data_IF_351126067728
#
_entry.id   IF_351126067728
#
_cell.length_a   1.000
_cell.length_b   1.000
_cell.length_c   1.000
_cell.angle_alpha   90.00
_cell.angle_beta   90.00
_cell.angle_gamma   90.00
#
_symmetry.space_group_name_H-M   'P 1'
#
loop_
_entity.id
_entity.type
_entity.pdbx_description
1 polymer ?
#
# COMPACT_ATOMS: atom_id res chain seq x y z
N UNK A 1 -7.44 -2.67 8.27
CA UNK A 1 -6.23 -4.24 8.54
C UNK A 1 -5.24 -3.71 9.42
N UNK A 2 -4.89 -4.25 10.42
CA UNK A 2 -3.70 -3.29 11.23
C UNK A 2 -2.62 -3.22 10.29
N UNK A 3 -1.79 -2.40 10.21
CA UNK A 3 -0.11 -2.57 9.88
C UNK A 3 0.52 -3.77 10.07
N UNK A 4 0.26 -4.17 11.66
CA UNK A 4 1.36 -5.60 11.87
C UNK A 4 0.31 -7.20 11.25
N UNK A 5 -0.92 -6.81 10.97
CA UNK A 5 -1.39 -7.87 9.75
C UNK A 5 -1.21 -7.73 8.64
N UNK A 6 -0.84 -6.84 8.01
CA UNK A 6 -0.52 -6.38 6.38
C UNK A 6 1.27 -6.70 6.07
N UNK A 7 1.68 -6.01 7.48
CA UNK A 7 3.44 -6.91 7.57
C UNK A 7 3.45 -8.14 7.82
N UNK A 8 2.49 -9.34 8.62
CA UNK A 8 2.75 -10.57 8.90
C UNK A 8 2.21 -10.99 6.93
N UNK A 9 0.90 -10.73 6.42
CA UNK A 9 0.93 -10.69 5.40
C UNK A 9 1.42 -10.65 4.30
N UNK A 10 2.07 -9.92 4.21
CA UNK A 10 3.31 -9.75 3.11
C UNK A 10 4.00 -11.04 3.17
N UNK A 11 4.82 -10.92 5.03
CA UNK A 11 5.91 -11.97 4.91
C UNK A 11 5.33 -13.32 4.47
N UNK A 12 4.43 -13.94 5.29
CA UNK A 12 3.68 -15.38 4.59
C UNK A 12 3.82 -15.19 2.70
N UNK A 13 3.53 -14.41 2.54
CA UNK A 13 2.87 -14.26 0.90
C UNK A 13 4.92 -14.12 0.18
N UNK A 14 5.67 -13.45 0.88
CA UNK A 14 7.02 -13.67 0.41
C UNK A 14 6.94 -12.05 -0.28
N UNK A 15 6.29 -11.51 0.08
CA UNK A 15 5.89 -10.18 -0.82
C UNK A 15 7.47 -9.00 -0.09
N UNK A 16 7.98 -8.40 -0.98
CA UNK A 16 9.28 -7.53 -0.34
C UNK A 16 8.79 -6.41 0.33
N UNK A 17 9.26 -6.01 1.75
CA UNK A 17 8.74 -4.88 2.46
C UNK A 17 10.46 -4.09 2.52
N UNK A 18 10.10 -3.20 2.57
CA UNK A 18 11.26 -2.31 2.09
C UNK A 18 11.55 -1.75 4.28
N UNK A 19 13.18 -1.19 4.66
CA UNK A 19 12.85 -1.06 5.68
C UNK A 19 11.94 -0.01 6.42
N UNK A 20 11.68 0.70 5.50
CA UNK A 20 10.47 2.42 6.12
C UNK A 20 9.55 1.75 5.71
N UNK A 21 9.07 -0.03 5.75
CA UNK A 21 7.45 -0.01 6.15
C UNK A 21 6.75 0.37 4.53
N UNK A 22 7.44 0.23 3.63
CA UNK A 22 6.52 0.54 1.85
C UNK A 22 6.63 -0.63 0.98
N UNK A 23 6.04 -0.83 0.31
CA UNK A 23 5.31 -2.30 -0.70
C UNK A 23 4.89 -1.19 -1.48
N UNK A 24 5.71 -2.01 -2.88
CA UNK A 24 4.98 -1.55 -3.98
C UNK A 24 3.49 -1.36 -4.30
N UNK A 25 3.12 -0.39 -5.76
CA UNK A 25 2.35 -0.28 -6.02
C UNK A 25 1.16 -1.66 -6.15
N UNK A 26 1.41 -2.57 -6.89
CA UNK A 26 1.29 -3.88 -6.82
C UNK A 26 0.47 -4.88 -5.71
N UNK A 27 1.55 -4.97 -4.38
CA UNK A 27 1.72 -5.64 -3.50
C UNK A 27 0.32 -4.17 -2.40
N UNK A 28 0.31 -2.83 -2.30
CA UNK A 28 -0.24 -2.13 -2.17
C UNK A 28 -1.81 -2.48 -2.40
N UNK A 29 -2.10 -2.47 -3.64
CA UNK A 29 -3.10 -3.06 -4.20
C UNK A 29 -3.98 -4.39 -3.50
N UNK A 30 -3.23 -5.44 -3.55
CA UNK A 30 -3.82 -6.71 -2.80
C UNK A 30 -3.81 -6.57 -1.15
N UNK A 31 -3.11 -5.86 -0.80
CA UNK A 31 -3.16 -6.03 0.95
C UNK A 31 -4.75 -4.92 0.91
N UNK A 32 -5.22 -3.87 0.40
CA UNK A 32 -6.13 -3.46 1.01
C UNK A 32 -7.77 -3.73 -0.25
N UNK A 33 -7.31 -4.97 -0.70
CA UNK A 33 -8.24 -5.55 -2.17
C UNK A 33 -8.93 -4.97 -2.90
N UNK A 34 -8.19 -3.61 -3.87
CA UNK A 34 -8.12 -3.20 -4.85
C UNK A 34 -7.90 -3.24 -6.04
N UNK A 35 -7.74 -3.32 -7.15
CA UNK A 35 -7.17 -2.90 -8.19
C UNK A 35 -5.78 -1.61 -8.59
N UNK A 36 -4.80 -2.17 -9.10
CA UNK A 36 -3.63 -1.40 -8.87
C UNK A 36 -4.22 -0.13 -9.61
N UNK A 37 -5.11 0.07 -10.28
CA UNK A 37 -5.67 1.40 -11.18
C UNK A 37 -6.05 1.95 -10.23
N UNK A 38 -6.60 2.27 -9.17
CA UNK A 38 -7.47 2.75 -8.20
C UNK A 38 -6.03 3.26 -7.44
N UNK A 39 -5.59 2.91 -6.90
CA UNK A 39 -4.26 3.63 -6.32
C UNK A 39 -3.43 4.67 -7.36
N UNK A 40 -3.59 4.73 -8.97
CA UNK A 40 -3.01 5.62 -9.52
C UNK A 40 -4.20 6.63 -9.85
N UNK A 41 -5.31 6.65 -9.95
CA UNK A 41 -6.41 7.26 -9.95
C UNK A 41 -7.03 8.49 -8.66
N UNK A 42 -6.07 7.96 -7.75
CA UNK A 42 -6.71 8.57 -6.50
C UNK A 42 -5.48 10.15 -6.22
N UNK A 43 -4.76 9.83 -7.19
CA UNK A 43 -3.50 11.21 -7.17
C UNK A 43 -4.73 12.38 -7.20
N UNK A 44 -4.42 13.33 -6.38
CA UNK A 44 -5.67 14.50 -6.19
C UNK A 44 -6.99 14.30 -5.87
N UNK A 45 -7.32 13.37 -5.16
CA UNK A 45 -8.76 13.19 -4.56
C UNK A 45 -8.59 13.29 -3.18
N UNK A 46 -9.78 13.56 -2.32
CA UNK A 46 -9.90 13.83 -1.00
C UNK A 46 -9.80 12.29 -0.59
N UNK A 47 -9.40 11.00 -1.04
CA UNK A 47 -9.13 9.58 -0.89
C UNK A 47 -7.48 8.91 -1.07
N UNK A 48 -6.77 10.26 -1.49
CA UNK A 48 -5.24 9.90 -2.11
C UNK A 48 -4.67 9.12 -0.67
N UNK A 49 -4.01 8.22 -1.08
CA UNK A 49 -2.63 7.50 -0.44
C UNK A 49 -1.87 7.89 -0.79
N UNK A 50 -1.24 8.43 0.35
CA UNK A 50 0.26 8.93 -0.12
C UNK A 50 1.27 8.23 -0.43
N UNK A 51 2.34 8.47 -1.58
CA UNK A 51 3.44 7.36 -2.20
C UNK A 51 4.38 8.27 -2.63
N UNK A 52 5.27 7.47 -2.68
CA UNK A 52 6.79 7.58 -2.99
C UNK A 52 7.21 7.55 -4.19
N UNK A 53 7.42 8.10 -5.22
CA UNK A 53 8.41 7.22 -6.32
C UNK A 53 9.51 7.01 -6.02
N UNK A 54 9.79 5.73 -6.74
CA UNK A 54 11.31 5.51 -6.46
C UNK A 54 11.90 4.38 -8.01
N UNK A 55 12.68 4.00 -7.89
CA UNK A 55 13.07 3.49 -9.11
C UNK A 55 12.41 1.94 -9.79
N UNK A 56 11.62 2.01 -10.73
CA UNK A 56 10.88 0.58 -10.69
C UNK A 56 9.22 1.45 -10.01
N UNK A 57 9.11 1.98 -9.63
CA UNK A 57 7.08 2.69 -9.82
C UNK A 57 6.80 3.32 -8.06
N UNK A 58 5.87 3.46 -8.22
CA UNK A 58 5.40 3.96 -6.81
C UNK A 58 5.06 2.84 -5.48
N UNK A 59 5.64 3.58 -4.51
CA UNK A 59 5.42 2.68 -3.12
C UNK A 59 4.61 3.41 -2.14
N UNK A 60 3.98 2.61 -1.37
CA UNK A 60 2.69 2.98 -0.20
C UNK A 60 3.40 2.84 1.16
N UNK A 61 3.20 3.10 2.12
CA UNK A 61 3.41 2.85 3.42
C UNK A 61 2.74 1.60 4.02
N UNK A 62 3.21 1.31 5.05
CA UNK A 62 1.76 0.00 5.38
C UNK A 62 0.77 0.73 6.43
N UNK A 63 1.17 1.81 7.44
CA UNK A 63 1.08 2.37 7.65
C UNK A 63 -1.02 3.49 7.19
N UNK A 64 -0.24 4.50 5.98
CA UNK A 64 -1.10 4.92 5.44
C UNK A 64 -2.42 4.04 4.49
N UNK A 65 -2.15 2.63 4.04
CA UNK A 65 -2.83 1.76 3.86
C UNK A 65 -3.72 1.38 4.44
N UNK A 66 -3.58 1.32 5.99
CA UNK A 66 -4.40 0.76 6.91
C UNK A 66 -4.57 1.80 7.46
N UNK A 67 -4.76 3.35 7.81
CA UNK A 67 -5.56 4.07 7.56
C UNK A 67 -6.62 4.20 6.50
N UNK A 68 -6.02 3.84 5.33
CA UNK A 68 -7.35 4.01 4.10
C UNK A 68 -8.10 2.96 4.40
N UNK A 69 -7.86 2.04 4.65
CA UNK A 69 -8.85 0.60 4.83
C UNK A 69 -9.62 1.18 6.26
N UNK A 70 -9.43 1.74 7.57
CA UNK A 70 -9.95 2.04 8.45
C UNK A 70 -11.05 2.80 8.23
N UNK A 71 -11.14 4.00 6.80
CA UNK A 71 -11.90 4.65 6.42
C UNK A 71 -12.96 4.71 5.79
N UNK A 72 -12.70 2.93 5.07
CA UNK A 72 -13.65 2.56 3.83
C UNK A 72 -14.21 1.77 4.39
#
# INVERSE_FOLDING_TARGET
>A
MSVEAMRATCIENGWTITPDDRVRRDIAAKLIDRAPKTLANTVGTDRHIPSVKRAGGAYYRLSDLSDYTARS
#
